data_IF_148818132580
#
_entry.id   IF_148818132580
#
_cell.length_a   1.000
_cell.length_b   1.000
_cell.length_c   1.000
_cell.angle_alpha   90.00
_cell.angle_beta   90.00
_cell.angle_gamma   90.00
#
_symmetry.space_group_name_H-M   'P 1'
#
loop_
_entity.id
_entity.type
_entity.pdbx_description
1 polymer ?
#
# COMPACT_ATOMS: atom_id res chain seq x y z
N UNK A 1 39.02 3.65 8.13
CA UNK A 1 38.61 3.72 9.97
C UNK A 1 37.28 2.78 10.08
N UNK A 2 37.48 2.11 10.70
CA UNK A 2 35.98 1.38 11.10
C UNK A 2 35.20 1.64 11.90
N UNK A 3 34.11 1.56 11.77
CA UNK A 3 32.79 2.38 12.45
C UNK A 3 33.08 1.26 14.20
N UNK A 4 32.65 1.97 15.54
CA UNK A 4 32.59 1.31 16.39
C UNK A 4 31.35 0.56 16.68
N UNK A 5 31.14 0.55 17.42
CA UNK A 5 29.49 -0.26 18.19
C UNK A 5 28.70 0.88 18.09
N UNK A 6 29.51 1.62 19.00
CA UNK A 6 27.97 3.32 19.16
C UNK A 6 27.87 3.68 18.07
N UNK A 7 28.89 3.95 17.36
CA UNK A 7 28.53 4.38 15.56
C UNK A 7 27.38 3.62 15.03
N UNK A 8 28.10 2.07 14.93
CA UNK A 8 26.53 1.52 14.39
C UNK A 8 25.07 1.24 14.76
N UNK A 9 25.11 1.74 16.27
CA UNK A 9 24.08 1.77 17.00
C UNK A 9 23.07 2.60 16.80
N UNK A 10 24.04 4.15 16.68
CA UNK A 10 23.16 5.48 16.78
C UNK A 10 23.01 5.13 15.23
N UNK A 11 23.73 4.83 14.07
CA UNK A 11 23.52 4.69 12.82
C UNK A 11 22.15 3.92 12.64
N UNK A 12 21.97 2.75 13.22
CA UNK A 12 20.85 1.92 13.11
C UNK A 12 19.67 2.33 13.67
N UNK A 13 19.25 3.56 14.76
CA UNK A 13 18.49 4.31 15.62
C UNK A 13 17.93 5.73 14.23
N UNK A 14 19.07 6.06 13.75
CA UNK A 14 18.76 6.97 12.58
C UNK A 14 17.81 6.24 11.27
N UNK A 15 18.35 5.48 11.08
CA UNK A 15 17.91 4.36 9.89
C UNK A 15 16.44 3.71 10.42
N UNK A 16 16.04 3.21 11.74
CA UNK A 16 14.62 3.49 11.98
C UNK A 16 13.99 4.60 12.19
N UNK A 17 14.27 6.21 12.52
CA UNK A 17 14.07 6.54 12.48
C UNK A 17 13.32 7.56 11.46
N UNK A 18 14.32 7.16 10.11
CA UNK A 18 14.35 7.64 9.10
C UNK A 18 13.21 7.43 8.49
N UNK A 19 12.93 5.88 8.53
CA UNK A 19 12.13 4.82 7.75
C UNK A 19 10.80 4.74 8.22
N UNK A 20 10.32 5.88 9.15
CA UNK A 20 8.65 6.02 9.87
C UNK A 20 7.89 7.23 9.40
N UNK A 21 9.55 8.00 8.82
CA UNK A 21 8.93 9.46 8.46
C UNK A 21 9.51 9.54 6.73
N UNK A 22 10.07 8.85 5.94
CA UNK A 22 10.44 8.69 4.51
C UNK A 22 9.71 7.00 4.36
N UNK A 23 9.14 6.96 3.00
CA UNK A 23 8.41 5.32 2.47
C UNK A 23 9.92 5.18 1.47
N UNK A 24 10.46 5.71 1.51
CA UNK A 24 11.80 4.61 0.25
C UNK A 24 13.01 4.41 1.29
N UNK A 25 13.12 5.22 2.53
CA UNK A 25 14.18 4.72 3.56
C UNK A 25 13.28 3.49 4.56
N UNK A 26 12.15 3.59 4.04
CA UNK A 26 11.03 2.41 4.39
C UNK A 26 11.24 1.29 4.11
N UNK A 27 11.40 1.23 2.69
CA UNK A 27 11.54 0.36 1.54
C UNK A 27 12.75 -0.07 1.58
N UNK A 28 13.79 0.40 1.42
CA UNK A 28 15.18 0.51 1.68
C UNK A 28 15.71 -0.71 3.07
N UNK A 29 15.38 -0.19 4.35
CA UNK A 29 15.29 -1.27 5.30
C UNK A 29 14.49 -2.31 5.28
N UNK A 30 13.10 -2.47 5.06
CA UNK A 30 12.72 -3.64 5.20
C UNK A 30 12.85 -4.66 3.59
N UNK A 31 13.70 -3.69 2.74
CA UNK A 31 14.37 -4.67 1.28
C UNK A 31 15.79 -4.47 1.15
N UNK A 32 16.92 -4.70 1.92
CA UNK A 32 18.00 -4.16 1.89
C UNK A 32 18.77 -4.57 0.08
N UNK A 33 18.22 -5.52 -0.06
CA UNK A 33 18.38 -5.42 -1.64
C UNK A 33 17.74 -4.98 -2.64
N UNK A 34 17.06 -4.08 -2.91
CA UNK A 34 16.40 -3.45 -3.48
C UNK A 34 17.26 -2.04 -4.05
N UNK A 35 17.06 -2.24 -5.59
CA UNK A 35 18.08 -0.93 -6.06
C UNK A 35 17.22 -0.11 -6.36
N UNK A 36 17.76 0.91 -5.88
CA UNK A 36 17.02 2.72 -6.41
C UNK A 36 17.18 3.46 -7.36
N UNK A 37 16.44 3.14 -8.12
CA UNK A 37 16.71 4.63 -9.21
C UNK A 37 15.63 5.77 -8.85
N UNK A 38 16.09 6.41 -9.79
CA UNK A 38 15.54 7.98 -9.26
C UNK A 38 14.23 8.43 -9.50
N UNK A 39 13.32 7.66 -10.46
CA UNK A 39 12.29 7.38 -10.05
C UNK A 39 11.42 6.89 -9.02
N UNK A 40 12.20 5.97 -8.37
CA UNK A 40 11.32 5.40 -6.89
C UNK A 40 11.18 6.73 -6.20
N UNK A 41 12.46 7.59 -5.66
CA UNK A 41 11.96 8.58 -5.23
C UNK A 41 11.13 9.80 -5.76
N UNK A 42 10.80 10.12 -6.58
CA UNK A 42 9.65 10.91 -7.08
C UNK A 42 8.16 10.36 -6.46
N UNK A 43 8.36 8.71 -6.77
CA UNK A 43 6.99 8.27 -6.64
C UNK A 43 6.68 8.28 -5.19
N UNK A 44 8.03 7.55 -4.56
CA UNK A 44 7.93 8.20 -3.00
C UNK A 44 7.35 9.36 -2.45
N UNK A 45 8.09 10.01 -2.72
CA UNK A 45 7.60 11.26 -2.54
C UNK A 45 6.06 11.47 -2.58
N UNK A 46 5.63 11.56 -4.22
CA UNK A 46 3.93 11.59 -4.06
C UNK A 46 3.13 10.72 -3.52
N UNK A 47 3.54 9.39 -2.89
CA UNK A 47 3.03 8.63 -2.29
C UNK A 47 2.95 9.51 -0.58
N UNK A 48 3.63 9.63 -0.34
CA UNK A 48 4.26 10.41 1.07
C UNK A 48 2.63 12.01 1.10
N UNK A 49 3.26 12.30 0.23
CA UNK A 49 2.13 13.57 -0.19
C UNK A 49 1.09 13.56 -0.13
N UNK A 50 0.68 12.44 -0.67
CA UNK A 50 -1.08 11.93 -0.47
C UNK A 50 -1.85 11.08 0.95
N UNK A 51 -0.50 10.80 1.43
CA UNK A 51 -0.62 10.46 3.12
C UNK A 51 -0.59 11.38 3.95
N UNK A 52 -0.28 12.48 3.77
CA UNK A 52 -0.50 13.60 4.66
C UNK A 52 -0.88 14.42 4.42
N UNK A 53 -1.83 13.86 3.27
CA UNK A 53 -3.28 14.93 2.85
C UNK A 53 -3.30 16.05 2.14
N UNK A 54 -1.53 16.53 1.22
CA UNK A 54 -1.07 17.71 0.46
C UNK A 54 -2.02 16.95 -1.08
N UNK A 55 -2.55 16.18 -1.03
CA UNK A 55 -3.58 15.51 -2.51
C UNK A 55 -4.37 14.41 -1.86
N UNK A 56 -5.39 14.19 -2.03
CA UNK A 56 -6.50 13.27 -2.16
C UNK A 56 -6.57 12.16 -3.15
N UNK A 57 -5.98 12.52 -3.81
CA UNK A 57 -6.00 11.96 -5.55
C UNK A 57 -4.72 11.51 -6.39
N UNK A 58 -4.06 10.41 -7.13
CA UNK A 58 -2.95 10.07 -7.03
C UNK A 58 -3.05 9.50 -8.69
N UNK A 59 -2.81 9.66 -9.86
CA UNK A 59 -2.68 8.30 -10.70
C UNK A 59 -1.62 8.59 -11.13
N UNK A 60 -0.79 7.09 -11.31
CA UNK A 60 0.68 7.17 -11.38
C UNK A 60 0.65 5.65 -12.50
N UNK A 61 1.08 6.79 -14.24
CA UNK A 61 1.17 5.85 -15.14
C UNK A 61 3.33 5.82 -15.27
N UNK A 62 3.60 4.24 -15.21
CA UNK A 62 4.61 3.99 -15.61
C UNK A 62 5.10 2.92 -16.24
N UNK A 63 5.68 2.52 -16.98
CA UNK A 63 6.07 1.12 -17.12
C UNK A 63 6.39 0.10 -16.69
N UNK A 64 6.13 -0.90 -17.23
CA UNK A 64 6.02 -2.42 -16.25
C UNK A 64 7.66 -2.92 -16.32
N UNK A 65 7.77 -3.52 -14.51
CA UNK A 65 9.21 -4.08 -14.57
C UNK A 65 9.41 -2.53 -14.00
N UNK A 66 8.70 -1.40 -13.32
CA UNK A 66 9.59 -0.41 -12.76
C UNK A 66 9.64 -0.34 -11.42
N UNK A 67 9.10 -1.65 -10.99
CA UNK A 67 8.83 -1.87 -9.55
C UNK A 67 7.37 -0.87 -8.51
N UNK A 68 6.93 -0.45 -9.39
CA UNK A 68 5.58 0.33 -9.28
C UNK A 68 5.02 -0.63 -7.96
N UNK A 69 4.33 -2.22 -8.84
CA UNK A 69 3.45 -2.58 -7.52
C UNK A 69 4.10 -2.87 -5.83
N UNK A 70 5.64 -2.90 -6.50
CA UNK A 70 5.96 -3.28 -4.94
C UNK A 70 5.96 -2.21 -4.49
N UNK A 71 6.11 -1.28 -4.79
CA UNK A 71 6.46 0.24 -3.77
C UNK A 71 4.62 0.47 -3.78
N UNK A 72 3.71 1.00 -4.35
CA UNK A 72 2.42 1.57 -4.43
C UNK A 72 1.90 0.16 -3.46
N UNK A 73 1.59 -0.48 -3.68
CA UNK A 73 0.86 -1.38 -3.70
C UNK A 73 1.08 -3.08 -2.88
N UNK A 74 2.38 -2.69 -2.46
CA UNK A 74 2.72 -3.74 -1.05
C UNK A 74 3.25 -2.76 0.17
N UNK A 75 4.63 -1.93 0.08
CA UNK A 75 5.40 -1.07 0.71
C UNK A 75 4.25 -0.34 1.25
N UNK A 76 4.08 0.69 0.50
CA UNK A 76 3.40 2.32 0.85
C UNK A 76 1.86 1.51 1.54
N UNK A 77 1.05 0.87 1.73
CA UNK A 77 -0.08 0.62 2.36
C UNK A 77 0.51 0.10 3.80
N UNK A 78 1.63 -1.00 3.72
CA UNK A 78 2.59 -1.51 4.99
C UNK A 78 2.92 -0.17 5.86
N UNK A 79 3.39 0.82 5.05
CA UNK A 79 4.04 2.26 5.74
C UNK A 79 2.79 3.01 6.33
N UNK A 80 1.92 3.01 5.12
CA UNK A 80 0.77 3.99 5.74
C UNK A 80 0.09 3.44 7.16
N UNK A 81 -0.38 1.93 6.89
CA UNK A 81 -0.42 1.45 8.39
C UNK A 81 -0.05 1.72 9.56
N UNK A 82 1.56 1.51 9.56
CA UNK A 82 2.59 1.95 10.36
C UNK A 82 2.32 3.38 10.87
N UNK A 83 2.29 3.96 9.98
CA UNK A 83 1.87 5.62 10.30
C UNK A 83 0.34 6.11 10.95
N UNK A 84 -0.65 5.25 10.64
CA UNK A 84 -2.31 5.59 10.67
C UNK A 84 -2.42 4.57 10.99
N UNK A 85 -2.38 3.99 12.24
CA UNK A 85 -3.07 2.61 12.74
C UNK A 85 -4.12 2.41 12.83
N UNK A 86 -5.33 3.44 12.83
CA UNK A 86 -6.57 3.09 12.16
C UNK A 86 -7.04 3.33 10.99
N UNK A 87 -6.36 3.84 10.07
CA UNK A 87 -6.97 3.60 8.61
C UNK A 87 -7.61 2.54 8.14
N UNK A 88 -8.69 2.40 7.12
CA UNK A 88 -9.10 1.22 6.70
C UNK A 88 -8.56 1.10 5.17
N UNK A 89 -7.74 0.27 4.77
CA UNK A 89 -6.83 0.01 3.57
C UNK A 89 -7.93 -0.77 2.54
N UNK A 90 -8.38 -0.54 1.65
CA UNK A 90 -8.90 -1.35 -0.32
C UNK A 90 -8.05 -1.25 -0.71
N UNK A 91 -7.31 -2.46 -1.25
CA UNK A 91 -6.21 -2.77 -2.12
C UNK A 91 -7.08 -3.93 -3.62
N UNK A 92 -6.70 -2.73 -4.69
CA UNK A 92 -7.95 -3.64 -6.02
C UNK A 92 -6.77 -3.82 -6.81
N UNK A 93 -7.09 -4.70 -7.28
CA UNK A 93 -5.88 -5.48 -8.69
C UNK A 93 -7.50 -5.90 -9.67
N UNK A 94 -7.06 -6.52 -10.98
CA UNK A 94 -7.69 -6.54 -12.03
C UNK A 94 -8.26 -8.27 -11.57
N UNK A 95 -7.81 -8.83 -10.92
CA UNK A 95 -8.48 -9.92 -10.25
C UNK A 95 -8.29 -10.43 -8.57
N UNK A 96 -9.24 -11.03 -8.28
CA UNK A 96 -8.82 -11.08 -7.07
C UNK A 96 -7.78 -12.08 -6.54
N UNK A 97 -7.38 -13.04 -7.39
CA UNK A 97 -5.89 -13.62 -6.70
C UNK A 97 -4.44 -12.77 -6.55
N UNK A 98 -4.83 -12.10 -7.24
CA UNK A 98 -3.33 -11.02 -7.70
C UNK A 98 -3.66 -9.45 -6.36
N UNK A 99 -5.06 -9.39 -5.71
CA UNK A 99 -5.30 -8.72 -5.09
C UNK A 99 -4.63 -9.42 -3.62
N UNK A 100 -5.51 -10.97 -3.78
CA UNK A 100 -5.25 -11.48 -2.14
C UNK A 100 -3.91 -11.64 -1.72
N UNK A 101 -2.40 -11.91 -3.23
CA UNK A 101 -1.32 -11.85 -3.11
C UNK A 101 -0.53 -10.82 -1.97
N UNK A 102 -1.13 -9.71 -2.62
CA UNK A 102 -0.74 -8.51 -1.87
C UNK A 102 -1.36 -8.26 -0.59
N UNK A 103 -2.74 -8.67 -0.69
CA UNK A 103 -2.98 -8.47 1.25
C UNK A 103 -2.19 -9.49 2.00
N UNK A 104 -1.93 -10.76 1.72
CA UNK A 104 -0.94 -11.65 2.04
C UNK A 104 0.83 -11.13 2.40
N UNK A 105 0.86 -10.69 1.39
CA UNK A 105 2.49 -9.69 1.50
C UNK A 105 2.47 -8.81 2.18
N UNK A 106 1.86 -7.69 2.56
CA UNK A 106 1.55 -6.49 3.60
C UNK A 106 1.89 -7.52 5.08
N UNK A 107 0.72 -8.40 4.84
CA UNK A 107 0.38 -8.82 6.52
C UNK A 107 1.36 -9.39 6.63
N UNK A 108 2.36 -10.60 6.05
CA UNK A 108 3.68 -10.73 6.16
C UNK A 108 4.59 -9.84 6.45
N UNK A 109 4.78 -8.73 5.71
CA UNK A 109 5.59 -7.50 5.98
C UNK A 109 5.03 -7.01 7.62
N UNK A 110 4.28 -6.60 7.76
CA UNK A 110 3.81 -6.29 9.37
C UNK A 110 4.35 -7.19 10.17
N UNK A 111 4.21 -8.41 9.85
CA UNK A 111 4.85 -9.28 11.14
C UNK A 111 6.19 -9.67 11.20
N UNK A 112 7.04 -9.18 10.50
CA UNK A 112 8.44 -8.81 10.16
C UNK A 112 9.47 -8.34 11.53
N UNK A 113 10.37 -8.50 12.22
CA UNK A 113 10.71 -8.06 13.27
C UNK A 113 11.68 -6.78 12.60
N UNK A 114 11.60 -6.76 11.29
CA UNK A 114 12.05 -5.44 10.81
C UNK A 114 11.48 -4.35 10.74
N UNK A 115 10.03 -4.38 10.61
CA UNK A 115 8.42 -3.80 10.31
C UNK A 115 8.40 -3.11 11.91
N UNK A 116 8.73 -4.17 12.99
CA UNK A 116 8.08 -4.02 14.34
C UNK A 116 9.11 -2.76 14.71
N UNK A 117 10.57 -3.56 14.65
CA UNK A 117 11.10 -2.25 14.95
C UNK A 117 11.00 -0.59 14.66
N UNK A 118 10.44 -0.85 13.52
CA UNK A 118 10.14 0.51 13.11
C UNK A 118 8.48 1.26 13.69
N UNK A 119 7.74 0.01 13.90
CA UNK A 119 6.38 0.14 14.53
C UNK A 119 5.98 -0.86 15.23
N UNK A 120 6.72 -0.55 16.48
CA UNK A 120 6.38 -1.64 17.62
C UNK A 120 5.02 -2.12 18.27
N UNK A 121 4.46 -0.97 17.88
CA UNK A 121 2.79 -0.96 18.81
C UNK A 121 1.71 -1.79 17.39
N UNK A 122 2.02 -1.69 16.45
CA UNK A 122 1.28 -2.07 15.21
C UNK A 122 0.90 -3.86 15.07
N UNK A 123 0.25 -4.96 15.13
CA UNK A 123 0.05 -6.09 15.17
C UNK A 123 -0.92 -6.19 14.16
N UNK A 124 -0.86 -7.77 13.76
CA UNK A 124 -2.14 -8.55 13.27
C UNK A 124 -3.00 -8.84 14.16
N UNK A 125 -4.04 -8.46 14.07
CA UNK A 125 -5.43 -8.78 15.12
C UNK A 125 -5.64 -10.35 15.33
N UNK A 126 -5.69 -11.10 16.04
CA UNK A 126 -5.45 -12.96 16.49
C UNK A 126 -6.23 -13.90 15.59
N UNK A 127 -7.91 -12.69 15.35
CA UNK A 127 -8.97 -13.49 14.91
C UNK A 127 -9.59 -13.33 13.68
N UNK A 128 -9.33 -11.95 12.88
CA UNK A 128 -9.42 -11.64 11.56
C UNK A 128 -7.62 -11.60 10.79
N UNK A 129 -7.78 -12.51 10.14
CA UNK A 129 -6.51 -13.13 9.61
C UNK A 129 -6.19 -13.35 8.11
N UNK A 130 -7.45 -13.48 7.68
CA UNK A 130 -7.56 -13.89 6.26
C UNK A 130 -6.70 -13.19 5.44
N UNK A 131 -6.24 -14.04 4.55
CA UNK A 131 -5.19 -13.70 3.00
C UNK A 131 -5.31 -12.22 2.75
N UNK A 132 -7.18 -11.92 2.14
CA UNK A 132 -7.58 -10.94 1.62
C UNK A 132 -8.07 -9.77 2.78
N UNK A 133 -8.54 -10.47 3.95
CA UNK A 133 -9.28 -9.46 4.36
C UNK A 133 -8.54 -9.94 6.41
N UNK A 134 -7.87 -8.56 6.79
CA UNK A 134 -7.43 -8.59 7.76
C UNK A 134 -7.16 -7.57 8.77
N UNK A 135 -7.36 -7.30 10.45
CA UNK A 135 -7.62 -6.59 10.99
C UNK A 135 -6.09 -5.75 12.25
N UNK A 136 -5.72 -5.20 12.04
CA UNK A 136 -5.01 -4.97 13.13
C UNK A 136 -5.32 -4.26 14.47
N UNK A 137 -4.26 -4.44 15.42
CA UNK A 137 -4.19 -3.99 16.65
C UNK A 137 -3.06 -2.89 16.83
N UNK A 138 -3.64 -1.29 17.50
CA UNK A 138 -2.75 -0.79 17.91
C UNK A 138 -2.70 -0.67 19.59
N UNK A 139 -1.61 -0.98 20.33
CA UNK A 139 -1.53 -0.88 21.67
C UNK A 139 -2.54 -1.91 22.20
N UNK A 140 -2.58 -2.92 21.74
CA UNK A 140 -3.56 -4.05 22.37
C UNK A 140 -5.24 -3.68 21.98
N UNK A 141 -5.66 -2.56 20.93
CA UNK A 141 -7.20 -2.54 20.80
C UNK A 141 -7.28 -2.13 19.75
N UNK A 142 -8.67 -2.89 18.91
CA UNK A 142 -8.90 -2.58 17.81
C UNK A 142 -8.63 -1.09 17.18
N UNK A 143 -8.31 -1.69 15.75
CA UNK A 143 -7.48 -0.51 15.15
C UNK A 143 -7.98 -0.39 14.21
N UNK A 144 -7.11 -0.52 12.96
CA UNK A 144 -7.36 -0.44 10.64
C UNK A 144 -7.70 -1.55 11.20
N UNK A 145 -7.80 -1.76 9.59
CA UNK A 145 -8.10 -3.16 8.60
C UNK A 145 -7.81 -2.65 6.90
N UNK A 146 -7.70 -3.86 6.88
CA UNK A 146 -7.05 -4.07 5.31
C UNK A 146 -8.24 -5.11 4.45
N UNK A 147 -8.40 -4.54 3.03
CA UNK A 147 -9.35 -5.81 2.68
C UNK A 147 -8.54 -5.58 1.18
N UNK A 148 -8.43 -6.97 0.28
CA UNK A 148 -7.80 -7.33 -1.01
C UNK A 148 -8.98 -7.47 -1.76
N UNK A 149 -9.43 -7.08 -2.80
CA UNK A 149 -10.41 -7.49 -4.09
C UNK A 149 -10.38 -7.19 -5.18
N UNK A 150 -10.30 -7.90 -5.94
CA UNK A 150 -10.68 -7.76 -7.56
C UNK A 150 -11.14 -6.85 -8.28
N UNK A 151 -10.72 -6.03 -9.32
CA UNK A 151 -11.99 -5.23 -9.85
C UNK A 151 -13.24 -5.64 -10.20
N UNK A 152 -14.52 -4.92 -9.73
CA UNK A 152 -15.92 -5.82 -10.35
C UNK A 152 -16.50 -6.57 -8.71
N UNK A 153 -15.76 -7.19 -8.21
CA UNK A 153 -15.54 -8.09 -6.96
C UNK A 153 -16.51 -7.18 -6.25
N UNK A 154 -17.15 -7.39 -4.91
CA UNK A 154 -17.81 -6.92 -3.85
C UNK A 154 -17.26 -6.89 -3.10
N UNK A 155 -17.25 -4.96 -2.60
CA UNK A 155 -16.16 -4.43 -1.62
C UNK A 155 -17.38 -3.70 -0.15
N UNK A 156 -18.17 -4.05 -0.69
CA UNK A 156 -20.04 -3.18 0.00
C UNK A 156 -19.09 -3.50 1.57
N UNK A 157 -19.27 -2.65 2.92
CA UNK A 157 -19.32 -3.10 4.13
C UNK A 157 -18.08 -2.80 4.86
N UNK A 158 -16.99 -2.22 3.56
CA UNK A 158 -15.97 -1.63 4.15
C UNK A 158 -15.78 -0.13 3.60
N UNK A 159 -14.82 0.45 4.69
CA UNK A 159 -14.61 1.47 4.18
C UNK A 159 -12.62 2.18 4.09
N UNK A 160 -12.59 2.78 3.37
CA UNK A 160 -11.65 3.36 2.61
C UNK A 160 -10.90 4.47 3.29
N UNK A 161 -10.07 4.86 3.95
CA UNK A 161 -9.44 5.93 4.42
C UNK A 161 -8.06 6.14 3.17
N UNK A 162 -7.53 4.76 2.62
CA UNK A 162 -6.78 4.71 1.82
C UNK A 162 -7.39 3.81 0.41
N UNK A 163 -7.07 4.15 -0.35
CA UNK A 163 -8.11 2.86 -1.91
C UNK A 163 -6.52 2.53 -2.80
N UNK A 164 -5.85 1.77 -2.91
CA UNK A 164 -5.09 1.37 -3.72
C UNK A 164 -5.82 0.58 -4.79
N UNK A 165 -5.36 1.04 -6.40
CA UNK A 165 -6.11 0.86 -7.88
C UNK A 165 -4.88 0.44 -8.50
N UNK A 166 -4.36 -1.09 -8.66
CA UNK A 166 -2.78 -1.50 -9.41
C UNK A 166 -3.69 -2.60 -10.25
N UNK A 167 -3.50 -2.00 -11.98
CA UNK A 167 -3.44 -2.34 -12.92
C UNK A 167 -4.98 -3.03 -13.02
N UNK A 168 -6.31 -2.60 -12.89
CA UNK A 168 -7.58 -2.60 -12.64
C UNK A 168 -8.03 -3.45 -13.93
N UNK A 169 -7.03 -3.33 -14.55
CA UNK A 169 -8.04 -3.73 -16.39
C UNK A 169 -6.55 -4.21 -16.55
N UNK A 170 -7.04 -5.63 -17.07
CA UNK A 170 -5.63 -6.71 -17.89
C UNK A 170 -5.39 -6.11 -19.52
N UNK A 171 -4.37 -6.43 -20.15
CA UNK A 171 -3.74 -5.73 -21.33
C UNK A 171 -4.78 -6.10 -21.98
N UNK A 172 -5.22 -7.09 -22.26
CA UNK A 172 -6.63 -7.78 -23.01
C UNK A 172 -7.33 -6.76 -22.96
N UNK A 173 -8.15 -6.82 -21.53
CA UNK A 173 -9.61 -5.92 -21.24
C UNK A 173 -9.49 -4.74 -21.98
N UNK A 174 -8.21 -4.31 -21.96
CA UNK A 174 -8.49 -2.76 -21.77
C UNK A 174 -8.67 -2.46 -23.54
N UNK A 175 -8.50 -3.38 -24.17
CA UNK A 175 -9.06 -2.87 -25.32
C UNK A 175 -10.89 -2.84 -26.05
N UNK A 176 -11.32 -3.94 -24.55
CA UNK A 176 -12.77 -4.02 -24.81
C UNK A 176 -13.45 -3.05 -24.38
N UNK A 177 -14.26 -1.83 -24.95
CA UNK A 177 -15.07 -0.57 -24.18
C UNK A 177 -15.97 -1.30 -23.00
N UNK A 178 -16.49 -2.29 -23.35
CA UNK A 178 -17.43 -3.23 -22.09
C UNK A 178 -16.95 -3.25 -21.14
N UNK A 179 -15.78 -3.89 -21.14
CA UNK A 179 -15.16 -4.21 -19.88
C UNK A 179 -14.54 -2.73 -19.22
N UNK A 180 -13.92 -1.66 -20.07
CA UNK A 180 -13.79 -0.63 -19.43
C UNK A 180 -14.66 0.49 -18.80
N UNK A 181 -16.14 0.76 -19.48
CA UNK A 181 -17.27 1.04 -18.96
C UNK A 181 -17.54 0.29 -17.51
N UNK A 182 -17.86 -0.96 -17.67
CA UNK A 182 -18.12 -1.50 -16.38
C UNK A 182 -17.00 -1.58 -15.11
N UNK A 183 -15.28 -1.41 -15.41
CA UNK A 183 -14.62 -1.04 -14.47
C UNK A 183 -14.81 0.57 -14.25
N UNK A 184 -15.43 1.51 -15.06
CA UNK A 184 -15.66 2.85 -14.76
C UNK A 184 -17.14 2.61 -13.76
N UNK A 185 -17.73 2.23 -14.08
CA UNK A 185 -19.18 2.18 -13.08
C UNK A 185 -18.94 1.76 -11.91
N UNK A 186 -18.46 0.95 -12.00
CA UNK A 186 -17.52 -0.35 -10.24
C UNK A 186 -16.63 0.55 -9.16
N UNK A 187 -15.66 1.59 -10.16
CA UNK A 187 -15.16 2.58 -9.60
C UNK A 187 -16.27 3.94 -8.90
N UNK A 188 -17.08 4.24 -9.89
CA UNK A 188 -17.56 5.42 -9.19
C UNK A 188 -18.94 4.89 -8.11
N UNK A 189 -19.69 3.94 -8.68
CA UNK A 189 -20.63 3.10 -7.73
C UNK A 189 -19.94 2.30 -6.48
N UNK A 190 -19.16 1.55 -6.88
CA UNK A 190 -18.40 0.20 -6.09
C UNK A 190 -17.59 1.62 -4.92
N UNK A 191 -16.28 1.74 -5.57
CA UNK A 191 -14.87 1.77 -4.41
C UNK A 191 -15.51 3.49 -4.16
N UNK A 192 -15.53 4.43 -5.10
CA UNK A 192 -15.68 5.86 -4.42
C UNK A 192 -17.15 5.93 -3.44
N UNK A 193 -18.04 4.79 -3.23
CA UNK A 193 -19.11 4.85 -2.45
C UNK A 193 -18.40 4.39 -0.95
N UNK A 194 -17.08 3.62 -1.05
CA UNK A 194 -16.56 3.29 0.03
C UNK A 194 -15.39 4.31 0.81
N UNK A 195 -15.05 5.52 0.09
CA UNK A 195 -14.04 6.18 0.77
C UNK A 195 -14.45 7.07 2.25
N UNK A 196 -13.82 6.96 3.30
CA UNK A 196 -14.28 7.53 4.42
C UNK A 196 -14.01 9.18 4.52
N UNK A 197 -14.18 9.96 5.12
CA UNK A 197 -14.21 11.30 4.93
C UNK A 197 -12.56 11.65 4.85
N UNK A 198 -11.96 12.29 3.92
CA UNK A 198 -10.58 12.77 3.67
C UNK A 198 -9.87 11.58 3.24
N UNK A 199 -10.68 10.32 2.63
CA UNK A 199 -10.16 9.15 2.22
C UNK A 199 -9.59 9.93 0.61
N UNK A 200 -8.52 8.76 0.51
CA UNK A 200 -7.32 8.95 -0.37
C UNK A 200 -7.33 7.82 -1.53
N UNK A 201 -7.22 8.58 -2.46
CA UNK A 201 -6.86 7.20 -3.90
C UNK A 201 -5.52 6.70 -4.91
N UNK A 202 -4.86 6.07 -4.64
CA UNK A 202 -3.82 5.62 -5.84
C UNK A 202 -4.58 5.04 -6.74
N UNK A 203 -4.11 5.36 -7.88
CA UNK A 203 -4.22 4.53 -9.28
C UNK A 203 -2.93 4.71 -9.36
N UNK A 204 -2.68 3.37 -9.94
CA UNK A 204 -1.21 2.82 -10.79
C UNK A 204 -1.55 2.16 -11.95
N UNK A 205 -0.97 2.33 -12.56
CA UNK A 205 -1.38 1.51 -14.26
C UNK A 205 -0.22 1.49 -15.30
N UNK A 206 -0.10 1.10 -15.93
CA UNK A 206 0.63 0.69 -17.22
C UNK A 206 -0.44 1.05 -18.30
N UNK A 207 -0.28 1.98 -19.24
CA UNK A 207 -1.40 2.57 -20.07
C UNK A 207 -0.85 1.71 -21.06
N UNK A 208 -2.63 0.72 -21.83
CA UNK A 208 -2.33 -0.07 -22.55
C UNK A 208 -3.24 0.34 -24.01
N UNK A 209 -3.97 1.71 -23.45
CA UNK A 209 -4.90 2.09 -24.75
C UNK A 209 -5.08 3.77 -24.04
N UNK A 210 -5.82 4.44 -25.01
CA UNK A 210 -6.18 5.90 -25.02
C UNK A 210 -7.16 6.09 -24.42
#
# INVERSE_FOLDING_TARGET
MSLTSEDRDAATRLAIHQARDDLLAFVMLMNPTFSVGPHHRVLCDQLMRLEKGDTDRLMIFISPRSSKSLITSTYFPAWALGRNPYWQEIAVSHSDDLATRFGRAIRDIINTNAYQTIFPQINIRKDNRAANSWALEHKKKQAGSFLAAGSGSGIAGFGAHLAIIDDPISEQDAFSKTRRDSLNEWYSSGLRTRLMPGGKVVLVMTRWHE
#
